data_IF_090606702350
#
_entry.id   IF_090606702350
#
_cell.length_a   1.000
_cell.length_b   1.000
_cell.length_c   1.000
_cell.angle_alpha   90.00
_cell.angle_beta   90.00
_cell.angle_gamma   90.00
#
_symmetry.space_group_name_H-M   'P 1'
#
loop_
_entity.id
_entity.type
_entity.pdbx_description
1 polymer ?
#
# COMPACT_ATOMS: atom_id res chain seq x y z
N UNK A 1 16.98 10.90 26.08
CA UNK A 1 16.14 9.83 26.26
C UNK A 1 16.68 8.35 26.15
N UNK A 2 15.88 7.52 27.14
CA UNK A 2 17.57 6.00 27.10
C UNK A 2 16.81 4.98 26.44
N UNK A 3 17.09 4.77 25.01
CA UNK A 3 16.54 3.92 23.79
C UNK A 3 16.56 2.26 24.20
N UNK A 4 17.62 2.44 25.28
CA UNK A 4 18.00 0.82 25.70
C UNK A 4 16.53 0.76 26.81
N UNK A 5 16.22 1.25 27.48
CA UNK A 5 15.40 1.16 28.53
C UNK A 5 13.99 1.23 27.76
N UNK A 6 13.60 2.47 26.50
CA UNK A 6 12.38 2.21 25.53
C UNK A 6 12.70 0.27 25.50
N UNK A 7 13.63 0.03 24.47
CA UNK A 7 13.38 -0.95 23.84
C UNK A 7 12.99 -2.31 24.55
N UNK A 8 13.55 -2.52 26.37
CA UNK A 8 13.57 -3.65 26.71
C UNK A 8 11.72 -3.29 27.64
N UNK A 9 11.39 -2.12 28.06
CA UNK A 9 9.85 -1.89 28.45
C UNK A 9 8.76 -1.97 27.05
N UNK A 10 9.01 -1.51 26.23
CA UNK A 10 8.27 -2.26 25.11
C UNK A 10 8.61 -3.83 24.09
N UNK A 11 9.26 -4.29 24.33
CA UNK A 11 9.16 -6.04 24.40
C UNK A 11 8.51 -6.53 25.05
N UNK A 12 8.86 -6.17 26.62
CA UNK A 12 7.81 -6.65 27.84
C UNK A 12 6.21 -6.28 27.94
N UNK A 13 5.94 -4.88 27.21
CA UNK A 13 4.31 -4.63 26.57
C UNK A 13 4.02 -5.58 25.31
N UNK A 14 4.93 -5.88 24.59
CA UNK A 14 4.31 -6.71 23.45
C UNK A 14 4.22 -8.49 23.99
N UNK A 15 4.80 -9.10 24.39
CA UNK A 15 4.96 -10.03 25.36
C UNK A 15 3.87 -10.07 25.99
N UNK A 16 3.14 -8.95 26.64
CA UNK A 16 2.64 -9.14 27.43
C UNK A 16 0.57 -9.04 26.46
N UNK A 17 0.81 -8.87 24.78
CA UNK A 17 -0.25 -8.57 23.85
C UNK A 17 -0.57 -7.16 24.21
N UNK A 18 0.03 -6.20 24.67
CA UNK A 18 -0.71 -4.55 24.97
C UNK A 18 0.57 -3.81 24.57
N UNK A 19 0.30 -3.04 23.73
CA UNK A 19 1.67 -2.27 23.53
C UNK A 19 1.02 -1.34 23.34
N UNK A 20 1.71 0.40 23.33
CA UNK A 20 1.12 1.69 22.82
C UNK A 20 2.57 2.76 23.09
N UNK A 21 2.99 3.45 21.55
CA UNK A 21 4.23 3.86 21.70
C UNK A 21 3.47 5.70 21.80
N UNK A 22 4.58 6.23 22.62
CA UNK A 22 3.93 7.37 22.37
C UNK A 22 4.79 8.00 21.35
N UNK A 23 4.89 9.73 21.14
CA UNK A 23 5.28 9.77 19.50
C UNK A 23 6.73 9.96 19.90
N UNK A 24 6.63 10.13 21.10
CA UNK A 24 8.44 10.63 21.50
C UNK A 24 9.49 9.10 21.89
N UNK A 25 9.04 8.09 22.46
CA UNK A 25 9.45 7.11 21.93
C UNK A 25 9.78 6.31 20.81
N UNK A 26 8.51 6.40 19.78
CA UNK A 26 8.76 5.91 18.63
C UNK A 26 9.76 6.87 17.75
N UNK A 27 9.71 8.38 17.92
CA UNK A 27 11.04 9.10 17.49
C UNK A 27 12.40 8.50 17.67
N UNK A 28 12.06 8.30 18.84
CA UNK A 28 13.81 7.90 19.64
C UNK A 28 14.36 6.17 19.27
N UNK A 29 12.96 5.62 18.71
CA UNK A 29 13.71 4.12 18.45
C UNK A 29 13.53 4.52 16.98
N UNK A 30 12.90 4.97 16.09
CA UNK A 30 13.43 5.30 14.77
C UNK A 30 14.62 5.96 14.56
N UNK A 31 15.06 6.84 15.23
CA UNK A 31 16.33 7.47 15.38
C UNK A 31 17.79 6.86 15.70
N UNK A 32 17.31 5.52 16.67
CA UNK A 32 18.61 5.85 17.92
C UNK A 32 18.44 4.03 17.90
N UNK A 33 17.51 3.59 17.55
CA UNK A 33 17.87 2.04 17.83
C UNK A 33 18.31 1.58 16.51
N UNK A 34 19.09 0.03 16.89
CA UNK A 34 19.84 -0.41 15.63
C UNK A 34 18.35 -1.32 14.73
N UNK A 35 19.20 -1.55 13.47
CA UNK A 35 17.90 -1.69 12.70
C UNK A 35 17.54 -3.36 13.34
N UNK A 36 18.43 -3.93 13.81
CA UNK A 36 18.48 -5.62 13.88
C UNK A 36 17.09 -5.81 14.58
N UNK A 37 17.74 -4.77 16.10
CA UNK A 37 16.69 -5.06 17.56
C UNK A 37 15.38 -4.41 17.13
N UNK A 38 15.56 -2.90 16.31
CA UNK A 38 13.62 -2.43 15.98
C UNK A 38 13.28 -3.45 14.72
N UNK A 39 13.61 -3.90 14.40
CA UNK A 39 12.98 -5.71 13.32
C UNK A 39 12.46 -6.69 14.11
N UNK A 40 13.26 -7.01 14.73
CA UNK A 40 12.81 -8.09 16.07
C UNK A 40 11.59 -7.83 16.94
N UNK A 41 12.06 -6.52 17.46
CA UNK A 41 10.41 -5.63 18.17
C UNK A 41 9.58 -5.74 17.03
N UNK A 42 9.37 -5.87 15.83
CA UNK A 42 8.25 -5.62 14.55
C UNK A 42 8.20 -6.76 14.48
N UNK A 43 8.87 -7.91 14.57
CA UNK A 43 8.70 -9.38 14.08
C UNK A 43 8.03 -9.86 15.31
N UNK A 44 8.16 -9.73 16.34
CA UNK A 44 7.85 -10.07 17.65
C UNK A 44 6.60 -9.41 18.03
N UNK A 45 6.01 -8.50 17.49
CA UNK A 45 4.35 -7.64 17.61
C UNK A 45 3.77 -8.42 16.35
N UNK A 46 4.37 -8.27 15.23
CA UNK A 46 3.56 -9.05 14.19
C UNK A 46 3.15 -10.43 14.11
N UNK A 47 3.91 -11.27 15.02
CA UNK A 47 3.99 -12.28 15.26
C UNK A 47 2.87 -12.64 16.15
N UNK A 48 2.51 -11.76 17.16
CA UNK A 48 1.42 -11.38 18.39
C UNK A 48 0.51 -11.31 17.89
N UNK A 49 0.01 -11.03 16.62
CA UNK A 49 -1.10 -10.78 15.96
C UNK A 49 -1.44 -11.78 15.15
N UNK A 50 -0.60 -12.29 13.84
CA UNK A 50 -1.06 -12.97 13.12
C UNK A 50 -0.06 -14.23 13.05
N UNK A 51 0.49 -14.45 14.22
CA UNK A 51 1.47 -16.03 14.55
C UNK A 51 2.12 -16.31 12.87
N UNK A 52 1.90 -17.11 12.19
CA UNK A 52 3.38 -17.71 11.27
C UNK A 52 2.34 -17.41 10.07
N UNK A 53 0.93 -16.51 10.12
CA UNK A 53 0.39 -16.21 8.37
C UNK A 53 1.10 -15.06 7.97
N UNK A 54 0.77 -14.90 6.66
CA UNK A 54 1.28 -14.13 5.80
C UNK A 54 -0.04 -13.92 4.55
N UNK A 55 -0.58 -12.70 4.41
CA UNK A 55 -1.66 -12.17 3.14
C UNK A 55 -0.95 -12.45 2.22
N UNK A 56 -1.91 -12.33 1.12
CA UNK A 56 -1.77 -12.15 -0.43
C UNK A 56 -3.19 -11.97 -0.85
N UNK A 57 -3.14 -11.35 -1.79
CA UNK A 57 -4.90 -11.24 -2.95
C UNK A 57 -4.73 -11.88 -4.29
N UNK A 58 -5.30 -11.87 -5.07
CA UNK A 58 -5.64 -12.17 -6.27
C UNK A 58 -6.44 -11.04 -6.86
N UNK A 59 -5.42 -10.26 -7.44
CA UNK A 59 -5.91 -8.54 -8.09
C UNK A 59 -5.63 -8.34 -8.56
N UNK A 60 -6.23 -7.11 -9.85
CA UNK A 60 -5.54 -6.77 -11.09
C UNK A 60 -5.90 -5.01 -10.78
N UNK A 61 -4.98 -4.27 -11.35
CA UNK A 61 -5.14 -2.67 -11.30
C UNK A 61 -5.90 -2.39 -12.48
N UNK A 62 -6.68 -1.32 -12.39
CA UNK A 62 -6.99 -0.42 -13.14
C UNK A 62 -6.59 1.36 -13.36
N UNK A 63 -5.71 1.65 -14.31
CA UNK A 63 -5.83 3.23 -14.43
C UNK A 63 -6.38 3.72 -15.62
N UNK A 64 -7.95 4.24 -15.38
CA UNK A 64 -8.86 4.67 -16.33
C UNK A 64 -8.26 5.87 -17.31
N UNK A 65 -7.66 6.77 -16.23
CA UNK A 65 -7.40 7.71 -17.01
C UNK A 65 -5.90 8.56 -16.33
N UNK A 66 -4.93 9.35 -16.82
CA UNK A 66 -3.60 9.85 -16.31
C UNK A 66 -4.00 10.90 -16.55
N UNK A 67 -4.85 11.41 -17.04
CA UNK A 67 -5.27 12.99 -16.77
C UNK A 67 -5.31 13.51 -15.61
N UNK A 68 -4.69 14.37 -15.33
CA UNK A 68 -5.01 14.90 -13.51
C UNK A 68 -4.72 16.42 -13.54
N UNK A 69 -5.43 17.05 -12.80
CA UNK A 69 -5.30 18.58 -12.33
C UNK A 69 -3.94 18.81 -11.76
N UNK A 70 -3.58 17.94 -10.47
CA UNK A 70 -2.27 17.76 -9.77
C UNK A 70 -1.50 17.70 -10.30
N UNK A 71 -0.59 18.80 -9.97
CA UNK A 71 0.57 19.12 -10.23
C UNK A 71 1.85 18.41 -8.97
N UNK A 72 1.61 17.26 -8.80
CA UNK A 72 2.71 16.69 -7.71
C UNK A 72 4.25 16.15 -8.25
N UNK A 73 4.86 16.84 -7.48
CA UNK A 73 6.66 16.82 -8.20
C UNK A 73 7.01 15.83 -8.25
N UNK A 74 6.69 14.56 -8.00
CA UNK A 74 7.15 13.10 -7.34
C UNK A 74 6.21 12.61 -8.00
N UNK A 75 5.41 12.60 -8.94
CA UNK A 75 4.47 12.03 -9.95
C UNK A 75 4.62 11.89 -11.26
N UNK A 76 5.42 10.77 -11.44
CA UNK A 76 5.83 10.38 -12.88
C UNK A 76 4.53 9.91 -14.17
N UNK A 77 3.18 9.53 -13.26
CA UNK A 77 1.84 9.14 -14.26
C UNK A 77 1.10 9.98 -14.73
N UNK A 78 0.90 11.24 -13.22
CA UNK A 78 0.05 12.21 -14.34
C UNK A 78 0.42 12.97 -15.80
N UNK A 79 -0.81 12.81 -16.42
CA UNK A 79 -0.56 14.12 -17.11
C UNK A 79 -1.41 15.67 -17.21
N UNK A 80 -0.91 16.60 -16.94
CA UNK A 80 -1.87 18.25 -16.68
C UNK A 80 -2.95 18.26 -17.52
N UNK A 81 -2.73 17.88 -18.77
CA UNK A 81 -3.91 17.85 -19.68
C UNK A 81 -4.04 17.27 -20.74
N UNK A 82 -5.63 17.17 -21.23
CA UNK A 82 -5.70 16.36 -22.35
C UNK A 82 -5.20 16.56 -23.30
N UNK A 83 -4.49 15.96 -24.04
CA UNK A 83 -3.39 15.67 -25.54
C UNK A 83 -2.54 16.46 -25.03
N UNK A 84 -1.84 16.22 -24.06
CA UNK A 84 0.02 15.82 -23.50
C UNK A 84 0.51 14.45 -24.22
N UNK A 85 1.50 13.98 -24.80
CA UNK A 85 1.74 13.29 -25.31
C UNK A 85 1.90 11.91 -24.06
N UNK A 86 1.20 10.54 -24.40
CA UNK A 86 0.62 9.18 -23.33
C UNK A 86 -0.23 10.00 -22.44
N UNK A 87 -1.10 11.03 -22.51
CA UNK A 87 -1.95 11.14 -21.79
C UNK A 87 -3.60 10.81 -22.48
N UNK A 88 -3.88 9.84 -21.70
CA UNK A 88 -5.40 8.95 -22.23
C UNK A 88 -6.81 9.24 -20.97
N UNK A 89 -7.75 8.79 -21.27
CA UNK A 89 -8.70 8.44 -20.74
C UNK A 89 -9.44 7.61 -22.10
N UNK A 90 -10.01 6.10 -20.95
CA UNK A 90 -10.55 5.16 -21.50
C UNK A 90 -11.63 5.39 -21.66
N UNK A 91 -12.43 5.10 -23.06
CA UNK A 91 -14.38 5.15 -22.28
C UNK A 91 -14.26 3.97 -21.62
N UNK A 92 -16.09 3.79 -21.10
CA UNK A 92 -16.38 2.62 -20.73
C UNK A 92 -16.09 1.42 -21.66
N UNK A 93 -16.33 1.14 -22.60
CA UNK A 93 -16.01 0.21 -23.54
C UNK A 93 -14.23 0.00 -23.78
N UNK A 94 -13.75 0.92 -23.74
CA UNK A 94 -12.11 0.14 -23.47
C UNK A 94 -11.65 -0.45 -22.22
N UNK A 95 -12.58 0.65 -21.04
CA UNK A 95 -12.43 -0.72 -19.94
C UNK A 95 -12.76 -1.90 -19.78
N UNK A 96 -13.83 -1.66 -20.45
CA UNK A 96 -14.36 -3.35 -20.24
C UNK A 96 -13.84 -3.78 -21.19
N UNK A 97 -13.16 -3.92 -21.79
CA UNK A 97 -11.95 -4.83 -23.21
C UNK A 97 -11.29 -4.93 -22.50
N UNK A 98 -10.44 -4.18 -21.79
CA UNK A 98 -9.23 -4.25 -21.12
C UNK A 98 -9.44 -5.20 -19.75
N UNK A 99 -10.48 -5.17 -18.96
CA UNK A 99 -11.06 -6.05 -17.84
C UNK A 99 -11.13 -7.46 -18.54
N UNK A 100 -11.95 -7.32 -19.69
CA UNK A 100 -12.34 -8.93 -19.72
C UNK A 100 -10.76 -9.24 -20.42
N UNK A 101 -10.01 -9.07 -21.02
CA UNK A 101 -8.50 -9.80 -21.47
C UNK A 101 -8.14 -10.38 -20.29
N UNK A 102 -8.00 -9.38 -19.45
CA UNK A 102 -7.27 -9.91 -18.02
C UNK A 102 -7.38 -10.66 -16.70
N UNK A 103 -9.21 -10.08 -16.18
CA UNK A 103 -9.59 -11.13 -15.96
C UNK A 103 -9.46 -12.61 -15.64
N UNK A 104 -9.52 -13.38 -14.72
CA UNK A 104 -9.10 -14.86 -14.50
C UNK A 104 -10.64 -14.99 -13.37
N UNK A 105 -11.80 -16.16 -13.66
CA UNK A 105 -12.32 -16.62 -12.78
C UNK A 105 -11.57 -16.73 -11.40
N UNK A 106 -12.06 -16.55 -10.03
CA UNK A 106 -11.12 -16.72 -8.69
C UNK A 106 -10.67 -15.65 -8.40
N UNK A 107 -10.20 -14.18 -9.13
CA UNK A 107 -9.82 -13.26 -8.46
C UNK A 107 -11.03 -12.55 -8.42
N UNK A 108 -10.48 -12.10 -7.04
CA UNK A 108 -11.55 -11.29 -5.68
C UNK A 108 -11.68 -9.63 -5.86
N UNK A 109 -10.00 -8.86 -6.49
CA UNK A 109 -10.49 -7.35 -6.45
C UNK A 109 -10.31 -6.68 -7.96
N UNK A 110 -10.78 -5.95 -8.22
CA UNK A 110 -10.39 -4.83 -8.91
C UNK A 110 -9.75 -3.52 -8.12
N UNK A 111 -8.73 -3.04 -8.04
CA UNK A 111 -7.70 -1.78 -7.31
C UNK A 111 -8.42 -1.13 -8.89
N UNK A 112 -8.60 0.51 -8.52
CA UNK A 112 -9.17 1.53 -9.34
C UNK A 112 -8.52 2.53 -8.63
N UNK A 113 -7.51 3.43 -9.30
CA UNK A 113 -6.72 4.51 -8.72
C UNK A 113 -6.25 5.06 -10.04
N UNK A 114 -7.15 6.57 -10.16
CA UNK A 114 -6.89 7.35 -11.86
C UNK A 114 -6.16 8.54 -11.26
N UNK A 115 -6.12 9.42 -12.35
CA UNK A 115 -5.36 10.83 -12.64
C UNK A 115 -7.01 11.68 -11.93
N UNK A 116 -6.92 12.64 -11.15
CA UNK A 116 -8.05 13.87 -10.71
C UNK A 116 -7.90 14.45 -12.17
N UNK A 117 -9.02 13.91 -13.51
CA UNK A 117 -9.23 14.28 -14.19
C UNK A 117 -10.34 15.43 -14.32
N UNK A 118 -10.21 16.63 -14.84
CA UNK A 118 -10.82 17.68 -14.91
C UNK A 118 -12.06 17.75 -15.95
N UNK A 119 -11.46 16.79 -17.01
CA UNK A 119 -12.63 16.54 -18.64
C UNK A 119 -13.66 15.24 -18.34
N UNK A 120 -14.08 14.14 -16.94
CA UNK A 120 -14.71 13.25 -16.91
C UNK A 120 -15.55 13.94 -16.04
N UNK A 121 -16.90 13.60 -16.60
CA UNK A 121 -17.77 13.95 -15.61
C UNK A 121 -18.45 13.24 -14.36
N UNK A 122 -19.02 13.03 -13.47
CA UNK A 122 -18.55 11.95 -12.15
C UNK A 122 -19.61 10.70 -12.58
N UNK A 123 -20.11 11.11 -13.62
CA UNK A 123 -21.62 9.73 -14.17
C UNK A 123 -20.55 9.09 -14.89
N UNK A 124 -19.36 9.59 -15.72
CA UNK A 124 -18.57 8.67 -16.07
C UNK A 124 -17.79 7.64 -15.01
N UNK A 125 -17.68 7.86 -13.86
CA UNK A 125 -17.32 7.23 -12.63
C UNK A 125 -18.23 6.12 -12.32
N UNK A 126 -19.70 6.32 -12.12
CA UNK A 126 -20.40 5.46 -11.83
C UNK A 126 -20.92 4.79 -13.16
N UNK A 127 -20.69 5.16 -14.13
CA UNK A 127 -20.66 4.18 -15.39
C UNK A 127 -19.89 3.08 -15.30
N UNK A 128 -18.75 3.57 -14.76
CA UNK A 128 -17.67 2.50 -15.03
C UNK A 128 -18.07 1.62 -13.48
N UNK A 129 -18.63 2.06 -12.32
CA UNK A 129 -18.17 1.05 -11.59
C UNK A 129 -19.80 -0.25 -11.77
N UNK A 130 -20.92 0.68 -12.11
CA UNK A 130 -21.95 -0.60 -13.01
C UNK A 130 -21.75 -1.18 -13.36
N UNK A 131 -20.90 -1.20 -14.86
CA UNK A 131 -20.43 -1.87 -15.47
C UNK A 131 -19.70 -2.92 -14.89
N UNK A 132 -18.63 -2.93 -13.93
CA UNK A 132 -17.80 -3.49 -13.86
C UNK A 132 -19.02 -4.49 -12.18
N UNK A 133 -19.36 -3.93 -12.01
CA UNK A 133 -20.44 -4.93 -10.79
C UNK A 133 -21.68 -5.76 -11.52
N UNK A 134 -22.09 -5.04 -12.65
CA UNK A 134 -22.93 -6.11 -13.64
C UNK A 134 -22.03 -7.08 -14.59
N UNK A 135 -20.95 -6.74 -15.34
CA UNK A 135 -20.18 -7.93 -15.97
C UNK A 135 -19.04 -8.86 -15.00
N UNK A 136 -18.59 -8.24 -13.97
CA UNK A 136 -17.23 -8.95 -12.85
C UNK A 136 -18.14 -8.99 -11.65
N UNK A 137 -19.41 -9.93 -11.77
CA UNK A 137 -19.65 -9.96 -9.86
C UNK A 137 -19.12 -10.05 -8.67
N UNK A 138 -17.94 -10.93 -9.02
CA UNK A 138 -16.84 -11.60 -7.87
C UNK A 138 -16.29 -10.79 -7.94
N UNK A 139 -16.13 -9.40 -8.40
CA UNK A 139 -14.77 -8.43 -8.13
C UNK A 139 -15.16 -7.49 -7.00
N UNK A 140 -14.59 -7.41 -6.04
CA UNK A 140 -14.56 -6.16 -5.17
C UNK A 140 -14.02 -5.02 -5.76
N UNK A 141 -14.74 -4.47 -5.65
CA UNK A 141 -14.33 -3.11 -6.19
C UNK A 141 -13.69 -2.07 -5.48
N UNK A 142 -12.37 -2.30 -5.00
CA UNK A 142 -11.77 -1.00 -4.31
C UNK A 142 -11.35 0.26 -5.41
N UNK A 143 -12.20 1.12 -5.36
CA UNK A 143 -12.02 2.22 -6.09
C UNK A 143 -12.03 4.13 -5.14
N UNK A 144 -11.89 4.39 -5.49
CA UNK A 144 -11.33 6.06 -5.38
C UNK A 144 -10.44 6.33 -4.10
N UNK A 145 -9.09 6.87 -4.78
CA UNK A 145 -8.62 7.54 -2.72
C UNK A 145 -9.16 8.78 -2.90
N UNK A 146 -9.21 9.08 -1.12
CA UNK A 146 -9.72 10.32 -0.52
C UNK A 146 -9.67 11.41 -1.70
N UNK A 147 -8.47 11.51 -2.34
CA UNK A 147 -8.21 12.75 -3.35
C UNK A 147 -8.89 12.45 -4.08
N UNK A 148 -9.61 11.68 -4.99
CA UNK A 148 -9.86 11.28 -6.19
C UNK A 148 -11.92 11.96 -5.52
N UNK A 149 -12.17 11.61 -4.30
CA UNK A 149 -13.57 11.89 -3.41
C UNK A 149 -13.05 13.62 -3.54
N UNK A 150 -12.03 14.06 -2.91
CA UNK A 150 -12.22 15.50 -2.92
C UNK A 150 -12.44 16.02 -3.63
N UNK A 151 -11.58 15.52 -5.09
CA UNK A 151 -11.95 15.91 -6.19
C UNK A 151 -13.54 16.32 -6.76
N UNK A 152 -14.22 15.49 -6.74
CA UNK A 152 -15.62 15.21 -6.91
C UNK A 152 -15.89 16.41 -6.12
N UNK A 153 -16.28 16.81 -4.91
CA UNK A 153 -16.59 17.55 -3.82
C UNK A 153 -16.65 18.72 -4.42
N UNK A 154 -14.99 19.27 -4.42
CA UNK A 154 -14.43 20.35 -5.62
C UNK A 154 -15.07 20.75 -6.94
N UNK A 155 -15.60 19.55 -7.67
CA UNK A 155 -16.19 20.11 -8.71
C UNK A 155 -17.29 20.48 -8.94
N UNK A 156 -18.21 19.26 -7.78
CA UNK A 156 -19.74 18.98 -8.41
C UNK A 156 -20.88 19.88 -7.02
N UNK A 157 -19.61 20.20 -6.06
CA UNK A 157 -20.12 20.59 -4.27
C UNK A 157 -21.30 19.73 -3.33
N UNK A 158 -20.86 18.69 -4.10
CA UNK A 158 -21.93 17.65 -3.17
C UNK A 158 -21.37 17.02 -2.07
N UNK A 159 -21.29 16.61 -0.69
CA UNK A 159 -21.06 16.73 0.33
C UNK A 159 -19.74 15.01 0.36
N UNK A 160 -18.48 14.78 0.65
CA UNK A 160 -18.41 13.68 0.53
C UNK A 160 -19.61 12.64 1.16
N UNK A 161 -20.52 12.08 2.18
CA UNK A 161 -21.49 11.45 2.02
C UNK A 161 -22.19 11.32 0.70
N UNK A 162 -23.33 12.12 0.38
CA UNK A 162 -23.47 12.25 -0.96
C UNK A 162 -22.83 11.47 -2.06
N UNK A 163 -21.54 12.13 -2.19
CA UNK A 163 -20.47 11.31 -3.25
C UNK A 163 -20.39 9.63 -2.98
N UNK A 164 -19.72 9.55 -1.87
CA UNK A 164 -19.83 7.87 -1.48
C UNK A 164 -20.77 7.41 -1.05
N UNK A 165 -21.80 8.00 -1.24
CA UNK A 165 -23.55 7.38 -1.47
C UNK A 165 -23.79 6.75 -2.93
N UNK A 166 -23.33 7.48 -3.75
CA UNK A 166 -23.41 7.35 -4.97
C UNK A 166 -22.44 5.86 -5.57
N UNK A 167 -21.35 6.15 -5.40
CA UNK A 167 -20.28 5.54 -5.83
C UNK A 167 -20.95 4.25 -4.77
N UNK A 168 -20.88 4.16 -3.91
CA UNK A 168 -21.79 2.53 -3.07
C UNK A 168 -22.87 1.90 -3.53
N UNK A 169 -24.02 3.15 -4.56
CA UNK A 169 -24.66 2.75 -4.97
C UNK A 169 -24.59 2.08 -6.13
N UNK A 170 -23.47 2.34 -7.20
CA UNK A 170 -22.87 1.96 -8.06
C UNK A 170 -21.87 0.83 -7.97
N UNK A 171 -21.96 0.35 -6.75
CA UNK A 171 -21.22 -1.10 -6.33
C UNK A 171 -20.09 -0.76 -6.09
N UNK A 172 -19.65 0.78 -5.45
CA UNK A 172 -18.04 0.96 -4.47
C UNK A 172 -18.24 -0.49 -3.31
N UNK A 173 -17.24 -1.27 -3.05
CA UNK A 173 -16.94 -1.77 -2.07
C UNK A 173 -16.07 -1.41 -0.84
N UNK A 174 -14.96 -0.52 -1.05
CA UNK A 174 -13.93 0.12 -0.68
C UNK A 174 -12.90 0.77 -1.03
N UNK A 175 -12.49 1.54 -0.09
CA UNK A 175 -11.33 2.81 -0.81
C UNK A 175 -9.65 2.30 -0.55
N UNK A 176 -8.77 2.74 -1.64
CA UNK A 176 -7.11 2.92 -1.64
C UNK A 176 -7.21 3.73 -0.16
N UNK A 177 -5.95 3.31 -0.23
CA UNK A 177 -5.53 4.52 0.88
C UNK A 177 -4.63 5.80 -0.02
N UNK A 178 -4.36 5.90 -1.37
CA UNK A 178 -3.55 6.63 -1.74
C UNK A 178 -3.84 8.14 -1.67
N UNK A 179 -2.76 8.74 -1.78
CA UNK A 179 -3.10 10.32 -1.81
C UNK A 179 -2.84 10.69 -0.46
N UNK A 180 -2.48 10.44 0.20
CA UNK A 180 -2.01 10.49 2.15
C UNK A 180 -1.01 11.00 1.98
N UNK A 181 0.27 10.41 1.10
CA UNK A 181 1.59 11.11 0.93
C UNK A 181 2.16 11.21 2.12
N UNK A 182 2.20 12.55 2.57
CA UNK A 182 2.80 12.60 4.15
C UNK A 182 1.99 14.08 4.89
N UNK A 183 1.56 14.16 6.16
CA UNK A 183 0.33 14.72 6.32
C UNK A 183 1.09 16.27 6.79
N UNK A 184 2.58 16.33 7.16
CA UNK A 184 3.19 17.76 7.54
C UNK A 184 2.43 18.54 6.45
N UNK A 185 1.68 19.51 6.74
CA UNK A 185 1.82 20.68 5.81
C UNK A 185 2.77 21.42 5.06
N UNK A 186 4.11 21.26 5.55
CA UNK A 186 5.20 21.43 5.17
C UNK A 186 5.60 20.80 3.72
N UNK A 187 5.54 19.48 4.23
CA UNK A 187 6.02 18.78 2.92
C UNK A 187 4.30 18.93 1.95
N UNK A 188 3.23 18.54 2.36
CA UNK A 188 2.34 18.38 1.43
C UNK A 188 2.40 19.79 0.78
N UNK A 189 2.61 21.29 1.16
CA UNK A 189 2.49 22.51 0.03
C UNK A 189 3.62 22.32 -0.58
N UNK A 190 5.34 21.55 -0.76
CA UNK A 190 6.15 21.57 -1.27
C UNK A 190 5.91 20.96 -2.14
N UNK A 191 5.49 19.30 -2.27
CA UNK A 191 5.57 18.56 -2.80
C UNK A 191 3.75 17.96 -3.97
N UNK A 192 2.53 18.45 -3.25
CA UNK A 192 1.70 17.78 -3.63
C UNK A 192 0.57 19.02 -3.27
N UNK A 193 0.91 19.96 -3.78
CA UNK A 193 0.31 21.12 -3.25
C UNK A 193 -1.16 21.55 -3.39
N UNK A 194 -1.41 21.10 -4.58
CA UNK A 194 -2.70 20.98 -5.29
C UNK A 194 -3.69 20.14 -5.22
N UNK A 195 -3.34 18.93 -3.65
CA UNK A 195 -3.80 18.00 -3.25
C UNK A 195 -4.97 18.15 -2.46
N UNK A 196 -5.75 17.33 -1.86
CA UNK A 196 -6.25 17.34 -0.37
C UNK A 196 -5.42 17.76 0.35
N UNK A 197 -5.55 18.60 1.45
CA UNK A 197 -5.26 18.65 2.79
C UNK A 197 -5.16 17.01 3.64
N UNK A 198 -4.25 17.50 4.94
CA UNK A 198 -4.09 16.34 5.24
C UNK A 198 -5.85 15.81 6.21
N UNK A 199 -6.09 16.91 6.71
CA UNK A 199 -7.47 17.24 7.17
C UNK A 199 -8.73 16.66 6.15
N UNK A 200 -8.95 17.33 5.30
CA UNK A 200 -9.75 16.53 4.06
C UNK A 200 -9.34 15.53 3.64
N UNK A 201 -8.46 14.67 3.70
CA UNK A 201 -7.76 13.49 3.32
C UNK A 201 -8.88 12.58 4.53
N UNK A 202 -7.99 12.93 5.86
CA UNK A 202 -8.79 12.56 6.94
C UNK A 202 -10.63 12.23 6.69
N UNK A 203 -10.63 13.30 6.72
CA UNK A 203 -12.22 13.70 6.79
C UNK A 203 -13.10 12.69 6.02
N UNK A 204 -12.88 12.96 4.54
CA UNK A 204 -13.09 11.79 3.24
C UNK A 204 -13.12 10.25 4.13
N UNK A 205 -12.15 9.92 4.85
CA UNK A 205 -11.66 8.26 5.54
C UNK A 205 -13.16 8.38 6.51
N UNK A 206 -12.70 9.03 7.61
CA UNK A 206 -13.67 9.40 8.73
C UNK A 206 -15.28 9.13 8.26
N UNK A 207 -15.63 10.04 6.71
CA UNK A 207 -16.92 9.90 6.88
C UNK A 207 -17.30 8.02 5.94
N UNK A 208 -16.39 7.80 5.02
CA UNK A 208 -16.37 6.48 4.36
C UNK A 208 -16.51 5.19 5.47
N UNK A 209 -15.88 5.18 7.00
CA UNK A 209 -15.93 4.44 7.64
C UNK A 209 -17.37 4.82 8.44
N UNK A 210 -17.46 6.04 8.78
CA UNK A 210 -19.05 6.14 8.98
C UNK A 210 -20.52 5.44 8.51
N UNK A 211 -19.85 5.18 7.22
CA UNK A 211 -21.02 4.59 6.46
C UNK A 211 -20.62 3.56 6.15
N UNK A 212 -19.97 2.45 7.06
CA UNK A 212 -19.52 1.42 7.11
C UNK A 212 -18.48 0.63 6.18
N UNK A 213 -17.95 1.67 5.11
CA UNK A 213 -16.80 1.25 3.97
C UNK A 213 -15.29 0.89 5.17
N UNK A 214 -14.75 0.53 4.59
CA UNK A 214 -13.53 -0.14 4.76
C UNK A 214 -12.79 0.73 3.89
N UNK A 215 -11.16 0.61 4.68
CA UNK A 215 -10.06 1.11 3.47
C UNK A 215 -8.80 0.72 4.07
N UNK A 216 -8.09 1.57 2.90
CA UNK A 216 -6.70 1.20 3.13
C UNK A 216 -5.87 2.80 4.05
N UNK A 217 -4.82 3.00 4.64
CA UNK A 217 -3.84 4.03 4.51
C UNK A 217 -2.52 3.74 4.43
N UNK A 218 -1.87 5.07 3.86
CA UNK A 218 -0.43 4.85 2.94
C UNK A 218 0.20 6.00 3.61
N UNK A 219 1.86 6.10 3.30
CA UNK A 219 2.29 7.21 3.73
C UNK A 219 3.48 6.95 2.55
N UNK A 220 3.48 8.26 1.79
CA UNK A 220 4.98 8.36 0.84
C UNK A 220 5.87 9.01 1.82
N UNK A 221 7.37 8.21 1.98
CA UNK A 221 8.58 8.37 2.91
C UNK A 221 9.58 8.84 1.80
N UNK A 222 10.58 9.04 2.17
CA UNK A 222 12.10 9.50 1.52
C UNK A 222 11.95 10.50 0.80
N UNK A 223 11.38 11.13 1.24
CA UNK A 223 11.07 12.60 0.32
C UNK A 223 11.67 13.99 1.12
N UNK A 224 11.23 15.21 1.40
CA UNK A 224 11.84 15.99 2.31
C UNK A 224 11.33 16.04 3.93
N UNK A 225 10.29 14.65 4.37
CA UNK A 225 9.89 14.84 5.08
C UNK A 225 11.33 14.73 6.28
N UNK A 226 10.75 15.35 8.35
CA UNK A 226 11.81 14.86 9.04
C UNK A 226 10.86 13.29 9.25
N UNK A 227 12.10 12.38 10.49
CA UNK A 227 11.50 11.88 10.81
C UNK A 227 9.98 12.19 12.24
N UNK A 228 10.19 13.08 12.48
CA UNK A 228 9.27 13.48 13.37
C UNK A 228 7.95 13.94 13.05
N UNK A 229 7.73 14.56 11.46
CA UNK A 229 6.83 14.31 10.47
C UNK A 229 6.28 13.41 10.40
N UNK A 230 7.21 12.04 10.00
CA UNK A 230 7.06 10.48 9.74
C UNK A 230 6.26 9.98 10.78
N UNK A 231 6.79 10.43 12.18
CA UNK A 231 6.51 9.82 13.31
C UNK A 231 4.84 10.41 13.66
N UNK A 232 4.73 11.34 13.41
CA UNK A 232 3.18 12.31 13.21
C UNK A 232 2.48 11.60 12.28
N UNK A 233 2.48 11.85 11.40
CA UNK A 233 2.16 10.78 10.16
C UNK A 233 1.64 9.75 10.61
N UNK A 234 1.98 8.87 11.44
CA UNK A 234 1.91 7.41 12.07
C UNK A 234 0.87 7.23 12.72
N UNK A 235 1.16 8.48 14.14
CA UNK A 235 -0.24 9.21 14.95
C UNK A 235 -1.41 9.57 14.90
N UNK A 236 -1.39 10.48 13.30
CA UNK A 236 -2.78 10.71 12.99
C UNK A 236 -3.52 9.49 12.59
N UNK A 237 -3.06 8.49 11.72
CA UNK A 237 -3.23 7.15 11.28
C UNK A 237 -4.44 6.29 12.55
N UNK A 238 -3.21 6.23 13.17
CA UNK A 238 -3.32 5.55 14.45
C UNK A 238 -4.70 5.96 14.99
N UNK A 239 -4.73 7.85 15.54
CA UNK A 239 -5.74 8.41 15.84
C UNK A 239 -7.37 8.06 15.21
N UNK A 240 -7.04 7.98 13.73
CA UNK A 240 -8.05 8.24 13.34
C UNK A 240 -9.24 6.31 13.10
N UNK A 241 -7.56 5.82 13.50
CA UNK A 241 -7.90 4.51 13.38
C UNK A 241 -8.59 3.66 14.91
N UNK A 242 -8.18 4.87 15.73
CA UNK A 242 -9.31 4.47 17.12
C UNK A 242 -10.48 5.25 17.09
N UNK A 243 -11.16 5.89 16.41
CA UNK A 243 -12.05 6.65 16.34
C UNK A 243 -12.82 5.73 15.40
N UNK A 244 -12.57 5.44 14.32
CA UNK A 244 -13.47 4.63 13.67
C UNK A 244 -13.21 3.39 13.26
N UNK A 245 -11.93 2.63 13.69
CA UNK A 245 -11.91 1.23 13.23
C UNK A 245 -11.83 0.54 12.01
N UNK A 246 -11.90 1.52 10.98
CA UNK A 246 -12.11 1.75 9.74
C UNK A 246 -11.14 0.97 8.57
N UNK A 247 -9.57 1.47 8.91
CA UNK A 247 -8.76 1.32 8.31
C UNK A 247 -8.25 -0.48 8.56
N UNK A 248 -8.13 -1.00 7.06
CA UNK A 248 -7.88 -2.56 7.23
C UNK A 248 -6.34 -2.95 7.18
N UNK A 249 -5.43 -1.80 6.53
CA UNK A 249 -4.28 -1.95 6.17
C UNK A 249 -3.52 -0.76 6.17
N UNK A 250 -2.03 -0.94 6.52
CA UNK A 250 -0.98 0.08 6.45
C UNK A 250 -0.44 -0.04 5.16
N UNK A 251 0.07 0.68 4.45
CA UNK A 251 1.39 0.54 3.13
C UNK A 251 2.69 1.53 3.35
N UNK A 252 3.62 1.85 3.83
CA UNK A 252 4.61 2.24 3.44
C UNK A 252 5.11 2.58 1.94
N UNK A 253 4.92 3.66 1.36
CA UNK A 253 5.26 4.05 0.18
C UNK A 253 6.57 4.46 -0.01
N UNK A 254 7.68 3.60 -0.88
CA UNK A 254 8.59 4.59 -1.13
C UNK A 254 8.78 5.24 -1.88
N UNK A 255 9.31 6.39 -1.95
CA UNK A 255 10.15 7.64 -2.89
C UNK A 255 10.89 6.98 -4.14
N UNK A 256 10.11 6.75 -5.41
CA UNK A 256 11.06 6.76 -6.03
C UNK A 256 11.49 7.76 -6.70
N UNK A 257 12.52 8.55 -7.48
CA UNK A 257 13.55 9.24 -8.39
C UNK A 257 12.98 10.02 -9.74
N UNK A 258 12.78 8.33 -10.62
CA UNK A 258 12.93 8.27 -11.59
C UNK A 258 11.80 8.81 -12.32
N UNK A 259 11.64 9.83 -13.42
CA UNK A 259 11.06 10.12 -14.39
C UNK A 259 9.58 11.39 -13.49
N UNK A 260 10.43 12.07 -12.47
CA UNK A 260 9.57 12.71 -11.64
C UNK A 260 10.51 14.04 -11.59
N UNK A 261 9.71 15.18 -11.36
CA UNK A 261 10.68 16.78 -10.76
C UNK A 261 11.43 16.45 -9.44
N UNK A 262 11.53 15.43 -8.81
CA UNK A 262 12.21 14.93 -7.35
C UNK A 262 13.53 14.31 -7.79
N UNK A 263 13.94 14.42 -8.90
CA UNK A 263 14.93 13.14 -9.49
C UNK A 263 16.02 13.31 -8.90
N UNK A 264 16.91 14.39 -8.56
CA UNK A 264 17.55 14.98 -7.52
C UNK A 264 17.64 14.53 -6.16
N UNK A 265 16.56 13.88 -5.66
CA UNK A 265 16.71 13.21 -4.20
C UNK A 265 17.06 11.82 -4.55
N UNK A 266 17.74 11.17 -3.71
CA UNK A 266 18.07 10.29 -3.66
C UNK A 266 16.81 9.43 -3.53
N UNK A 267 16.23 8.35 -3.41
CA UNK A 267 15.55 7.26 -3.31
C UNK A 267 16.05 6.81 -2.00
N UNK A 268 14.82 6.46 -1.04
CA UNK A 268 14.92 5.64 0.37
C UNK A 268 16.08 4.26 0.12
N UNK A 269 16.84 3.26 0.44
CA UNK A 269 17.49 2.20 0.84
C UNK A 269 17.19 1.41 0.62
N UNK A 270 16.98 0.04 1.06
CA UNK A 270 16.77 -1.11 1.58
C UNK A 270 16.74 -0.98 3.19
N UNK A 271 17.63 -0.21 3.67
CA UNK A 271 17.92 -0.53 5.30
C UNK A 271 16.80 0.89 5.98
N UNK A 272 16.55 1.71 5.20
CA UNK A 272 15.44 2.84 5.39
C UNK A 272 13.94 2.14 5.10
N UNK A 273 13.85 1.56 4.20
CA UNK A 273 12.40 0.61 3.85
C UNK A 273 11.95 -0.38 5.04
N UNK A 274 13.02 -1.27 5.81
CA UNK A 274 13.09 -1.57 6.63
C UNK A 274 12.82 -1.33 7.80
N UNK A 275 13.76 -0.11 7.66
CA UNK A 275 13.48 0.72 9.59
C UNK A 275 11.77 1.56 9.53
N UNK A 276 11.35 1.37 8.19
CA UNK A 276 10.12 2.42 8.33
C UNK A 276 8.84 1.34 8.66
N UNK A 277 9.40 0.30 8.07
CA UNK A 277 8.28 -0.83 7.97
C UNK A 277 7.93 -1.06 9.37
N UNK A 278 9.31 -1.96 10.11
CA UNK A 278 9.62 -1.65 12.08
C UNK A 278 8.64 -1.03 12.19
N UNK A 279 9.29 0.67 12.37
CA UNK A 279 8.64 1.47 13.03
C UNK A 279 6.96 1.36 12.75
N UNK A 280 6.54 1.47 11.61
CA UNK A 280 5.28 1.15 11.75
C UNK A 280 4.26 0.14 11.86
N UNK A 281 4.57 -0.78 12.30
CA UNK A 281 4.06 -2.10 12.70
C UNK A 281 4.16 -1.53 14.42
N UNK A 282 5.39 -0.97 15.05
CA UNK A 282 4.98 -0.78 16.76
C UNK A 282 4.38 0.59 16.38
N UNK A 283 4.14 1.38 15.64
CA UNK A 283 3.61 2.53 16.06
C UNK A 283 1.79 2.66 15.74
N UNK A 284 1.41 1.37 14.61
CA UNK A 284 0.24 1.97 14.56
C UNK A 284 -0.11 0.33 15.34
N UNK A 285 -0.56 -0.12 16.62
CA UNK A 285 -0.60 -1.03 17.15
C UNK A 285 -2.22 -1.34 17.05
N UNK A 286 -3.16 -0.76 16.63
CA UNK A 286 -4.38 -0.89 16.14
C UNK A 286 -5.11 -1.04 14.97
N UNK A 287 -3.89 -0.83 13.89
CA UNK A 287 -3.97 -1.66 12.55
C UNK A 287 -3.30 -2.77 12.29
N UNK A 288 -4.67 -3.67 12.14
CA UNK A 288 -4.29 -5.10 11.62
C UNK A 288 -3.00 -5.63 10.82
N UNK A 289 -2.73 -5.33 9.49
CA UNK A 289 -1.97 -5.25 8.58
C UNK A 289 -1.19 -4.20 8.76
N UNK A 290 -0.17 -4.52 7.86
CA UNK A 290 1.30 -3.73 7.40
C UNK A 290 1.44 -4.37 5.85
N UNK A 291 1.52 -4.09 5.19
CA UNK A 291 1.74 -4.17 3.47
C UNK A 291 2.81 -4.22 3.25
N UNK A 292 3.81 -5.04 2.54
CA UNK A 292 5.35 -4.95 2.19
C UNK A 292 5.00 -4.66 0.25
N UNK A 293 4.73 -3.98 0.06
CA UNK A 293 4.39 -3.80 -1.45
C UNK A 293 5.22 -3.81 -2.57
N UNK A 294 5.36 -5.29 -2.81
CA UNK A 294 6.28 -5.57 -3.51
C UNK A 294 6.99 -4.79 -5.11
N UNK A 295 5.27 -4.01 -5.68
CA UNK A 295 5.91 -3.74 -6.82
C UNK A 295 6.99 -2.10 -6.68
N UNK A 296 6.97 -2.07 -5.35
CA UNK A 296 7.92 -0.78 -4.96
C UNK A 296 9.04 -0.53 -4.30
N UNK A 297 8.65 -1.80 -3.46
CA UNK A 297 9.86 -2.10 -2.52
C UNK A 297 11.45 -3.05 -3.70
N UNK A 298 10.32 -3.59 -4.69
CA UNK A 298 11.21 -4.80 -4.98
C UNK A 298 11.15 -6.16 -4.19
N UNK A 299 11.20 -7.35 -4.95
CA UNK A 299 10.50 -8.17 -4.27
C UNK A 299 11.48 -8.99 -3.50
N UNK A 300 13.03 -8.86 -3.22
CA UNK A 300 13.91 -8.74 -2.04
C UNK A 300 13.57 -8.62 -0.66
N UNK A 301 13.40 -6.68 -0.87
CA UNK A 301 12.99 -6.06 0.23
C UNK A 301 11.60 -6.68 0.48
N UNK A 302 10.81 -6.89 -0.40
CA UNK A 302 9.60 -7.11 0.28
C UNK A 302 9.46 -8.51 1.26
N UNK A 303 10.41 -9.23 0.48
CA UNK A 303 10.55 -10.70 1.14
C UNK A 303 10.67 -10.60 2.58
N UNK A 304 12.13 -9.80 2.64
CA UNK A 304 13.06 -9.30 4.05
C UNK A 304 12.03 -8.59 5.39
N UNK A 305 11.04 -7.49 4.96
CA UNK A 305 10.12 -6.82 5.55
C UNK A 305 8.94 -7.55 5.97
N UNK A 306 8.35 -8.95 5.60
CA UNK A 306 7.78 -9.59 6.42
C UNK A 306 8.54 -10.32 7.78
N UNK A 307 9.91 -10.27 7.96
CA UNK A 307 10.39 -10.17 9.10
C UNK A 307 11.00 -8.60 9.60
N UNK A 308 10.49 -7.88 9.04
CA UNK A 308 10.49 -6.29 9.83
C UNK A 308 9.14 -5.80 10.26
N UNK A 309 8.01 -7.22 10.51
CA UNK A 309 6.33 -6.72 10.94
C UNK A 309 6.00 -6.26 9.85
N UNK A 310 5.86 -6.09 8.74
CA UNK A 310 4.84 -7.09 7.62
C UNK A 310 4.35 -8.30 7.77
N UNK A 311 2.90 -8.27 7.25
CA UNK A 311 1.88 -9.36 7.38
C UNK A 311 1.40 -9.62 5.80
N UNK A 312 1.00 -8.54 4.92
CA UNK A 312 0.94 -8.96 3.56
C UNK A 312 1.86 -8.24 2.27
N UNK A 313 1.81 -9.54 1.65
CA UNK A 313 2.84 -9.32 1.02
C UNK A 313 2.39 -8.89 -0.58
N UNK A 314 1.15 -8.24 -0.15
CA UNK A 314 0.16 -7.50 -1.87
C UNK A 314 -0.82 -9.18 -2.64
N UNK A 315 -0.90 -8.73 -3.46
CA UNK A 315 -1.67 -9.17 -4.98
C UNK A 315 -0.37 -9.87 -5.90
N UNK A 316 -1.35 -10.46 -6.84
CA UNK A 316 -0.50 -10.56 -8.01
C UNK A 316 -0.16 -9.03 -8.62
N UNK A 317 -0.70 -8.03 -8.49
CA UNK A 317 -0.84 -6.87 -9.12
C UNK A 317 -0.78 -6.37 -10.47
N UNK A 318 -1.51 -7.36 -11.35
CA UNK A 318 -1.58 -7.13 -12.99
C UNK A 318 -1.78 -6.04 -13.15
N UNK A 319 -0.55 -5.28 -13.68
CA UNK A 319 -0.49 -3.86 -14.72
C UNK A 319 -0.96 -3.04 -13.97
N UNK A 320 0.07 -2.59 -12.55
CA UNK A 320 0.45 -1.39 -11.93
C UNK A 320 1.01 -0.59 -12.59
N UNK A 321 0.83 0.19 -13.03
CA UNK A 321 1.31 1.46 -13.94
C UNK A 321 2.16 2.60 -13.22
N UNK A 322 1.60 3.04 -12.18
CA UNK A 322 1.96 3.78 -11.36
C UNK A 322 3.78 3.92 -10.94
N UNK A 323 4.04 2.96 -10.47
CA UNK A 323 5.31 2.68 -9.84
C UNK A 323 6.15 2.37 -10.99
N UNK A 324 5.40 1.55 -12.34
CA UNK A 324 6.54 1.31 -12.97
C UNK A 324 6.92 2.55 -13.87
N UNK A 325 6.17 3.70 -13.96
CA UNK A 325 6.16 4.96 -14.61
C UNK A 325 7.61 6.12 -13.80
N UNK A 326 7.76 5.43 -12.47
CA UNK A 326 8.61 5.92 -11.66
C UNK A 326 9.98 5.03 -11.17
N UNK A 327 10.07 4.15 -12.34
CA UNK A 327 11.39 3.33 -12.51
C UNK A 327 11.36 2.12 -11.58
N UNK A 328 9.85 1.74 -11.41
CA UNK A 328 10.10 0.04 -10.62
C UNK A 328 10.37 -0.35 -11.57
N UNK A 329 11.52 -1.23 -11.50
CA UNK A 329 12.33 -2.56 -12.07
C UNK A 329 11.63 -3.69 -11.47
N UNK A 330 10.48 -3.96 -10.88
CA UNK A 330 9.71 -5.14 -10.24
C UNK A 330 9.03 -5.97 -11.61
N UNK A 331 8.64 -7.08 -12.11
CA UNK A 331 8.06 -7.73 -12.81
C UNK A 331 6.50 -6.62 -12.76
N UNK A 332 5.84 -7.01 -13.81
CA UNK A 332 4.26 -6.30 -14.41
C UNK A 332 3.63 -6.99 -13.76
N UNK A 333 3.67 -7.99 -13.12
CA UNK A 333 3.32 -9.43 -11.92
C UNK A 333 3.64 -10.37 -11.52
N UNK A 334 3.06 -10.64 -10.58
CA UNK A 334 3.51 -12.56 -9.95
C UNK A 334 2.10 -13.08 -10.02
N UNK A 335 2.72 -14.49 -9.88
CA UNK A 335 1.67 -15.64 -10.17
C UNK A 335 1.32 -15.79 -8.69
N UNK A 336 0.48 -16.15 -8.39
CA UNK A 336 -0.24 -17.23 -7.33
C UNK A 336 0.76 -17.81 -6.41
N UNK A 337 1.57 -18.83 -7.68
CA UNK A 337 2.63 -19.64 -7.13
C UNK A 337 3.77 -18.93 -6.73
N UNK A 338 4.41 -17.87 -7.21
CA UNK A 338 5.37 -17.38 -7.01
C UNK A 338 5.49 -16.47 -5.86
N UNK A 339 3.88 -15.81 -5.46
CA UNK A 339 3.89 -15.11 -4.08
C UNK A 339 3.95 -16.22 -2.89
N UNK A 340 3.27 -17.61 -3.32
CA UNK A 340 3.36 -18.49 -2.20
C UNK A 340 4.61 -18.99 -1.67
N UNK A 341 5.36 -19.06 -2.72
CA UNK A 341 6.89 -19.69 -2.43
C UNK A 341 7.73 -18.45 -2.14
N UNK A 342 7.86 -17.33 -2.76
CA UNK A 342 8.12 -16.38 -1.55
C UNK A 342 7.71 -16.09 -0.33
N UNK A 343 6.85 -16.24 0.18
CA UNK A 343 6.62 -16.19 1.04
C UNK A 343 6.93 -17.53 2.00
N UNK A 344 6.76 -19.01 1.89
CA UNK A 344 7.30 -19.59 2.03
C UNK A 344 8.67 -19.88 2.39
N UNK A 345 9.78 -19.29 1.47
CA UNK A 345 11.25 -18.62 1.64
C UNK A 345 11.26 -17.88 2.82
N UNK A 346 10.47 -17.04 3.32
CA UNK A 346 10.70 -16.56 4.05
C UNK A 346 10.27 -16.76 5.29
N UNK A 347 9.98 -17.77 5.59
CA UNK A 347 9.41 -18.96 6.74
C UNK A 347 8.31 -18.74 7.23
N UNK A 348 7.47 -18.35 6.51
CA UNK A 348 5.36 -18.00 7.04
C UNK A 348 4.56 -19.16 5.86
N UNK A 349 3.33 -18.80 6.56
CA UNK A 349 2.72 -19.41 5.49
C UNK A 349 1.82 -18.47 4.80
N UNK A 350 1.78 -19.03 3.69
CA UNK A 350 0.92 -18.15 2.90
C UNK A 350 -0.98 -18.12 2.65
N UNK A 351 -1.62 -17.15 3.09
CA UNK A 351 -3.04 -17.09 3.21
C UNK A 351 -3.24 -16.10 1.82
N UNK A 352 -4.37 -16.77 0.99
CA UNK A 352 -5.15 -15.82 0.16
C UNK A 352 -6.53 -15.47 0.83
N UNK A 353 -6.35 -14.23 0.83
CA UNK A 353 -7.57 -13.36 1.23
C UNK A 353 -8.42 -12.50 0.31
N UNK A 354 -9.24 -12.31 0.26
CA UNK A 354 -10.21 -11.40 -0.31
C UNK A 354 -9.55 -9.71 0.30
N UNK A 355 -10.60 -8.75 -0.34
CA UNK A 355 -10.22 -7.42 -0.32
C UNK A 355 -10.24 -6.90 1.25
N UNK A 356 -11.05 -7.64 1.70
CA UNK A 356 -11.62 -7.56 3.43
C UNK A 356 -11.17 -8.00 4.16
N UNK A 357 -10.13 -8.89 3.81
CA UNK A 357 -9.01 -10.05 4.88
C UNK A 357 -9.80 -11.08 4.81
N UNK A 358 -10.76 -11.76 4.88
CA UNK A 358 -11.56 -12.91 4.92
C UNK A 358 -10.21 -13.58 4.24
N UNK A 359 -10.27 -14.82 4.52
CA UNK A 359 -9.68 -16.22 4.02
C UNK A 359 -9.87 -16.43 3.07
N UNK A 360 -9.59 -16.77 1.80
CA UNK A 360 -10.25 -17.38 0.16
C UNK A 360 -9.54 -18.85 0.45
N UNK A 361 -10.61 -19.95 1.04
CA UNK A 361 -10.39 -21.36 0.20
C UNK A 361 -10.47 -21.16 -1.32
N UNK A 362 -8.80 -22.57 -1.87
CA UNK A 362 -9.21 -22.24 -2.55
C UNK A 362 -9.40 -24.17 -3.02
N UNK A 363 -10.15 -24.72 -3.83
CA UNK A 363 -9.73 -26.04 -4.03
C UNK A 363 -8.21 -26.56 -4.52
N UNK A 364 -7.11 -27.47 -3.26
CA UNK A 364 -5.99 -27.50 -3.91
C UNK A 364 -5.67 -28.10 -5.19
N UNK A 365 -5.25 -27.16 -6.14
CA UNK A 365 -4.77 -27.80 -7.42
C UNK A 365 -3.69 -28.95 -7.51
N UNK A 366 -3.63 -30.38 -7.14
CA UNK A 366 -3.04 -31.51 -6.89
C UNK A 366 -1.61 -31.45 -7.83
N UNK A 367 -1.95 -30.63 -9.20
CA UNK A 367 -1.13 -30.82 -10.18
C UNK A 367 0.16 -29.98 -9.76
N UNK A 368 -0.29 -29.45 -8.92
CA UNK A 368 0.82 -27.94 -9.06
C UNK A 368 2.14 -28.74 -7.36
N UNK A 369 2.91 -29.87 -7.62
CA UNK A 369 3.63 -30.43 -6.85
C UNK A 369 4.86 -29.22 -7.00
N UNK A 370 5.31 -29.09 -6.22
CA UNK A 370 6.63 -28.22 -6.11
C UNK A 370 7.88 -29.30 -6.28
N UNK A 371 8.13 -29.22 -8.25
CA UNK A 371 9.45 -29.62 -8.37
C UNK A 371 10.46 -29.24 -7.11
N UNK A 372 10.88 -30.57 -6.50
CA UNK A 372 11.83 -30.72 -5.83
C UNK A 372 13.02 -29.88 -6.42
N UNK A 373 13.64 -28.60 -5.85
CA UNK A 373 14.66 -27.78 -6.49
C UNK A 373 15.65 -29.18 -5.97
N UNK A 374 16.58 -29.70 -6.73
CA UNK A 374 17.88 -30.80 -6.43
C UNK A 374 19.02 -29.95 -6.48
N UNK A 375 19.00 -29.79 -5.02
CA UNK A 375 20.38 -29.07 -4.28
C UNK A 375 21.56 -29.71 -5.34
N UNK A 376 22.08 -29.41 -5.85
CA UNK A 376 23.03 -29.43 -5.70
C UNK A 376 24.41 -29.86 -5.68
N UNK A 377 24.73 -30.73 -4.45
CA UNK A 377 25.51 -30.94 -3.25
C UNK A 377 27.35 -30.70 -3.65
N UNK A 378 27.66 -30.09 -4.61
CA UNK A 378 29.23 -29.13 -4.98
C UNK A 378 29.43 -28.17 -5.00
N UNK A 379 29.19 -27.29 -4.52
CA UNK A 379 30.21 -26.34 -4.22
C UNK A 379 31.18 -25.85 -3.24
N UNK A 380 32.09 -26.27 -3.29
CA UNK A 380 32.93 -25.87 -1.93
C UNK A 380 33.22 -24.53 -2.30
N UNK A 381 32.96 -23.31 -1.13
CA UNK A 381 34.20 -22.49 -1.27
C UNK A 381 35.37 -22.59 -0.41
N UNK A 382 36.61 -22.89 -1.32
CA UNK A 382 38.12 -22.98 -0.79
C UNK A 382 37.83 -21.61 -0.65
N UNK A 383 38.23 -21.34 0.45
CA UNK A 383 38.81 -20.51 1.25
C UNK A 383 40.25 -19.96 1.32
N UNK A 384 40.57 -19.14 -0.12
CA UNK A 384 41.74 -18.72 0.24
C UNK A 384 42.41 -17.93 0.90
N UNK A 385 42.87 -18.62 1.62
CA UNK A 385 43.85 -17.16 2.65
C UNK A 385 44.88 -16.75 2.05
N UNK A 386 45.21 -15.87 1.92
CA UNK A 386 46.34 -14.91 1.60
C UNK A 386 46.56 -14.18 2.70
N UNK A 387 47.01 -13.77 3.83
CA UNK A 387 47.66 -12.98 4.57
C UNK A 387 49.33 -13.74 4.85
N UNK A 388 50.11 -12.52 3.90
CA UNK A 388 51.44 -12.75 4.82
C UNK A 388 51.91 -11.40 4.03
#
# INVERSE_FOLDING_TARGET
MNTAKNISELRSQIESGSWELTPEVGLDLFQNADLLTLGALAHLARTKVHGNKTFYNWNLHLNATNVCKSDCLFCSFARLKTGMPEAYSMSIEEARTWIQKRYRPGMTEIHIVNGNSPDLEFEYYLELLRMIRSEFPELHIKAFTAVEIHHFHEMYGMSYREILQALVDAGLGSLPGGGAEMFASRVRKKICRDKATAEEWLEVHRTAHNMGLRSNCTMLYGTIETPAELINHLVQLRSLQAETGGFQVFIPLAFHNQGNRMQRLASPTGVDDLRVMAISRLMLHNISHIKAYWVMLGIKTAQTALNFGANDFDGTVTEEKIYHMSGSDSPMSLTIADIQRIIQQAGFNPVERDTLYREVERPIDVSISPKKAARNPKQHLSVVSHYS
#
